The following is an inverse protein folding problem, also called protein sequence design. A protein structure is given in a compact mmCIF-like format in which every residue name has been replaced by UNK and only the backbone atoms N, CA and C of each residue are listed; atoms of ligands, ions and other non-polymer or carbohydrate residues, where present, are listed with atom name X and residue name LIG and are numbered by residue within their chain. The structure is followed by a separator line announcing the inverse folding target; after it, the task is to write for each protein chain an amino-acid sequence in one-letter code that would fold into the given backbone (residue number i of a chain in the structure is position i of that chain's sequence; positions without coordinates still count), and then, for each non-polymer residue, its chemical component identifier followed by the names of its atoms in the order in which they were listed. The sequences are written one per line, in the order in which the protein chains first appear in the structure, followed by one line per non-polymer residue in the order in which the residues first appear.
data_IF_242735267634
#
_entry.id   IF_242735267634
#
_cell.length_a   1.000
_cell.length_b   1.000
_cell.length_c   1.000
_cell.angle_alpha   90.00
_cell.angle_beta   90.00
_cell.angle_gamma   90.00
#
_symmetry.space_group_name_H-M   'P 1'
#
loop_
_entity.id
_entity.type
_entity.pdbx_description
1 polymer ?
#
# COMPACT_ATOMS: atom_id res chain seq x y z
N UNK A 1 35.46 -49.06 -39.89
CA UNK A 1 34.18 -49.59 -38.81
C UNK A 1 34.47 -50.84 -38.16
N UNK A 2 34.01 -50.94 -36.84
CA UNK A 2 32.72 -50.22 -36.80
C UNK A 2 32.88 -49.66 -35.16
N UNK A 3 31.99 -48.85 -34.34
CA UNK A 3 30.30 -48.55 -34.44
C UNK A 3 29.69 -48.20 -33.28
N UNK A 4 29.65 -47.45 -33.38
CA UNK A 4 28.36 -46.65 -31.69
C UNK A 4 28.08 -47.64 -30.64
N UNK A 5 28.05 -47.10 -29.71
CA UNK A 5 26.63 -46.94 -29.29
C UNK A 5 26.78 -45.52 -28.48
N UNK A 6 26.15 -44.18 -29.17
CA UNK A 6 25.40 -42.83 -28.32
C UNK A 6 24.12 -43.30 -27.13
N UNK A 7 24.28 -43.48 -26.23
CA UNK A 7 22.57 -43.30 -25.67
C UNK A 7 22.23 -41.99 -25.33
N UNK A 8 21.59 -40.94 -25.98
CA UNK A 8 21.21 -39.76 -25.76
C UNK A 8 19.83 -39.83 -25.34
N UNK A 9 20.08 -40.51 -23.80
CA UNK A 9 18.33 -40.41 -23.03
C UNK A 9 18.57 -39.75 -21.59
N UNK A 10 18.65 -38.76 -21.63
CA UNK A 10 18.50 -38.00 -20.37
C UNK A 10 18.18 -36.11 -20.56
N UNK A 11 18.30 -35.60 -21.82
CA UNK A 11 18.24 -34.76 -22.22
C UNK A 11 16.79 -33.94 -22.49
N UNK A 12 15.91 -34.58 -21.84
CA UNK A 12 14.47 -34.35 -21.96
C UNK A 12 13.85 -34.12 -21.21
N UNK A 13 13.60 -33.73 -19.56
CA UNK A 13 12.81 -33.65 -18.76
C UNK A 13 12.64 -32.14 -18.31
N UNK A 14 13.30 -31.48 -18.30
CA UNK A 14 13.51 -29.78 -17.18
C UNK A 14 13.27 -28.93 -18.19
N UNK A 15 12.10 -28.98 -19.58
CA UNK A 15 11.96 -27.87 -20.27
C UNK A 15 10.15 -27.40 -20.27
N UNK A 16 9.66 -28.67 -19.70
CA UNK A 16 8.09 -27.71 -19.52
C UNK A 16 7.27 -28.21 -17.78
N UNK A 17 7.58 -26.98 -17.74
CA UNK A 17 7.00 -26.56 -15.91
C UNK A 17 7.31 -24.86 -15.76
N UNK A 18 7.28 -23.95 -16.81
CA UNK A 18 7.60 -22.33 -16.85
C UNK A 18 6.83 -22.09 -17.63
N UNK A 19 5.40 -23.07 -18.19
CA UNK A 19 4.41 -21.58 -18.86
C UNK A 19 3.14 -22.22 -18.28
N UNK A 20 2.63 -22.41 -17.31
CA UNK A 20 1.24 -22.31 -17.08
C UNK A 20 1.19 -21.58 -16.03
N UNK A 21 0.23 -20.43 -16.85
CA UNK A 21 -0.55 -19.27 -16.11
C UNK A 21 -0.20 -18.57 -14.82
N UNK A 22 0.37 -17.49 -14.96
CA UNK A 22 0.50 -16.12 -14.35
C UNK A 22 -1.29 -15.32 -14.68
N UNK A 23 -1.91 -16.34 -14.11
CA UNK A 23 -3.23 -15.60 -13.55
C UNK A 23 -3.35 -14.00 -12.56
N UNK A 24 -2.18 -12.82 -12.96
CA UNK A 24 -2.56 -11.68 -11.99
C UNK A 24 -3.87 -11.43 -11.75
N UNK A 25 -4.81 -12.32 -11.20
CA UNK A 25 -5.97 -11.70 -10.55
C UNK A 25 -5.40 -10.57 -9.48
N UNK A 26 -4.80 -9.41 -9.97
CA UNK A 26 -4.86 -8.30 -9.04
C UNK A 26 -5.96 -8.26 -7.87
N UNK A 27 -5.36 -8.71 -6.78
CA UNK A 27 -6.30 -8.69 -5.47
C UNK A 27 -6.79 -7.34 -5.64
N UNK A 28 -7.65 -6.63 -5.87
CA UNK A 28 -8.22 -5.53 -5.26
C UNK A 28 -8.98 -5.35 -4.43
N UNK A 29 -7.69 -4.61 -3.80
CA UNK A 29 -7.65 -4.58 -1.82
C UNK A 29 -9.08 -3.66 -1.89
N UNK A 30 -10.29 -4.37 -1.41
CA UNK A 30 -11.32 -4.21 -0.96
C UNK A 30 -11.33 -3.76 0.63
N UNK A 31 -11.10 -2.59 0.31
CA UNK A 31 -10.76 -1.76 1.83
C UNK A 31 -12.11 -2.16 2.47
N UNK A 32 -12.28 -3.07 3.32
CA UNK A 32 -13.67 -3.44 3.58
C UNK A 32 -14.11 -2.59 4.47
N UNK A 33 -14.80 -1.26 4.28
CA UNK A 33 -15.19 0.19 5.00
C UNK A 33 -16.53 -0.72 5.54
N UNK A 34 -16.15 -1.31 6.80
CA UNK A 34 -17.42 -1.74 7.60
C UNK A 34 -18.09 -0.36 7.44
N UNK A 35 -19.05 -0.39 7.07
CA UNK A 35 -20.96 0.04 6.53
C UNK A 35 -21.15 0.45 8.03
N UNK A 36 -20.89 1.89 8.67
CA UNK A 36 -20.92 1.87 9.79
C UNK A 36 -22.00 2.77 9.89
N UNK A 37 -23.42 2.66 10.59
CA UNK A 37 -24.77 2.67 10.42
C UNK A 37 -24.63 4.21 11.59
N UNK A 38 -24.32 5.25 11.47
CA UNK A 38 -24.67 6.39 12.68
C UNK A 38 -25.94 6.21 12.98
N UNK A 39 -26.22 6.60 14.30
CA UNK A 39 -27.34 6.50 15.10
C UNK A 39 -28.03 7.95 15.03
N UNK A 40 -29.61 7.41 14.57
CA UNK A 40 -30.55 8.31 14.25
C UNK A 40 -30.61 10.09 15.14
N UNK A 41 -30.69 10.70 13.80
CA UNK A 41 -30.68 12.14 14.00
C UNK A 41 -31.87 12.29 14.66
N UNK A 42 -32.06 12.08 16.21
CA UNK A 42 -33.12 12.36 16.87
C UNK A 42 -32.92 13.77 17.18
N UNK A 43 -32.13 14.28 17.27
CA UNK A 43 -31.56 15.47 18.31
C UNK A 43 -31.63 16.64 17.60
N UNK A 44 -32.06 16.91 16.30
CA UNK A 44 -32.00 17.98 15.65
C UNK A 44 -33.05 18.56 15.43
N UNK A 45 -33.95 19.02 16.76
CA UNK A 45 -34.94 19.93 16.23
C UNK A 45 -34.73 21.23 16.29
N UNK A 46 -35.09 22.07 15.23
CA UNK A 46 -34.89 23.26 15.34
C UNK A 46 -35.51 23.79 16.22
N UNK A 47 -35.15 25.07 17.23
CA UNK A 47 -35.86 25.64 17.82
C UNK A 47 -36.25 26.92 17.26
N UNK A 48 -36.77 27.01 16.68
CA UNK A 48 -37.50 28.11 15.53
C UNK A 48 -38.80 28.93 16.42
N UNK A 49 -37.95 30.47 16.88
CA UNK A 49 -39.25 30.88 17.89
C UNK A 49 -40.12 31.58 16.54
N UNK A 50 -41.12 31.09 16.40
CA UNK A 50 -42.41 31.02 15.53
C UNK A 50 -42.84 32.58 16.19
N UNK A 51 -42.97 32.57 17.41
CA UNK A 51 -43.66 33.50 18.09
C UNK A 51 -43.54 34.49 17.66
N UNK A 52 -42.03 35.24 17.97
CA UNK A 52 -41.06 36.41 18.53
C UNK A 52 -41.31 37.08 16.85
N UNK A 53 -40.29 36.12 15.86
CA UNK A 53 -40.97 37.02 14.45
C UNK A 53 -42.10 37.19 13.92
N UNK A 54 -43.43 36.69 14.18
CA UNK A 54 -45.13 37.14 14.00
C UNK A 54 -44.82 38.09 14.65
N UNK A 55 -44.83 38.47 16.33
CA UNK A 55 -44.92 39.38 16.82
C UNK A 55 -43.63 40.54 16.04
N UNK A 56 -42.77 40.62 15.57
CA UNK A 56 -42.06 41.92 14.94
C UNK A 56 -42.26 41.89 13.68
N UNK A 57 -43.22 40.73 13.00
CA UNK A 57 -44.01 41.44 11.48
C UNK A 57 -45.00 42.26 12.02
N UNK A 58 -45.77 41.86 12.85
CA UNK A 58 -46.98 42.70 13.46
C UNK A 58 -46.73 44.19 13.36
N UNK A 59 -45.81 43.99 14.26
CA UNK A 59 -44.95 45.67 14.23
C UNK A 59 -44.45 45.93 13.55
N UNK A 60 -43.98 45.69 12.38
CA UNK A 60 -43.42 45.94 11.07
C UNK A 60 -44.86 46.21 10.35
N UNK A 61 -46.13 46.35 10.38
CA UNK A 61 -46.90 46.44 9.75
C UNK A 61 -47.99 45.50 8.75
N UNK A 62 -47.37 44.19 8.80
CA UNK A 62 -48.23 42.81 8.56
C UNK A 62 -49.49 42.01 9.26
N UNK A 63 -50.52 42.00 8.38
CA UNK A 63 -51.70 41.17 9.00
C UNK A 63 -50.51 40.20 10.10
N UNK A 64 -51.37 40.00 10.79
CA UNK A 64 -51.04 38.87 11.92
C UNK A 64 -51.14 37.20 10.82
N UNK A 65 -52.15 37.11 9.97
CA UNK A 65 -52.35 35.87 9.35
C UNK A 65 -51.12 36.17 8.24
N UNK A 66 -51.27 36.94 7.54
CA UNK A 66 -49.90 37.06 6.20
C UNK A 66 -48.09 36.79 7.32
N UNK A 67 -48.55 37.90 8.30
CA UNK A 67 -46.91 37.20 9.31
C UNK A 67 -46.89 35.67 9.38
N UNK A 68 -48.30 35.10 9.82
CA UNK A 68 -48.05 33.54 10.24
C UNK A 68 -47.57 32.82 9.26
N UNK A 69 -48.43 33.00 8.22
CA UNK A 69 -47.76 32.42 6.66
C UNK A 69 -46.50 32.47 6.48
N UNK A 70 -45.96 33.90 6.14
CA UNK A 70 -44.70 34.05 5.78
C UNK A 70 -43.63 33.11 7.20
N UNK A 71 -43.81 32.93 8.07
CA UNK A 71 -43.42 32.48 9.08
C UNK A 71 -43.25 30.96 8.89
N UNK A 72 -44.50 30.58 8.66
CA UNK A 72 -44.72 29.10 8.21
C UNK A 72 -43.82 28.85 7.64
N UNK A 73 -44.08 29.01 6.30
CA UNK A 73 -42.98 28.80 5.20
C UNK A 73 -41.38 29.07 5.37
N UNK A 74 -41.03 30.03 5.99
CA UNK A 74 -39.66 29.69 6.33
C UNK A 74 -38.96 28.34 7.66
N UNK A 75 -40.12 27.91 8.58
CA UNK A 75 -40.03 26.99 9.33
C UNK A 75 -39.93 25.36 8.44
N UNK A 76 -40.97 26.08 7.74
CA UNK A 76 -40.59 24.56 6.23
C UNK A 76 -39.90 24.56 5.51
N UNK A 77 -39.20 25.82 4.72
CA UNK A 77 -38.12 26.04 3.99
C UNK A 77 -36.56 25.59 4.89
N UNK A 78 -36.97 26.59 6.42
CA UNK A 78 -35.41 26.22 7.17
C UNK A 78 -35.19 24.11 7.58
N UNK A 79 -36.67 23.79 7.73
CA UNK A 79 -36.75 22.23 8.26
C UNK A 79 -35.85 21.29 7.18
N UNK A 80 -36.72 21.67 5.70
CA UNK A 80 -36.30 20.92 4.78
C UNK A 80 -34.67 21.06 4.09
N UNK A 81 -34.06 22.47 4.21
CA UNK A 81 -32.67 22.76 4.32
C UNK A 81 -32.01 21.90 5.21
N UNK A 82 -32.41 22.00 6.56
CA UNK A 82 -31.76 21.14 7.53
C UNK A 82 -31.65 20.15 6.93
N UNK A 83 -32.44 18.97 6.29
CA UNK A 83 -32.17 17.99 5.58
C UNK A 83 -31.49 17.36 5.21
N UNK A 84 -31.31 18.38 4.04
CA UNK A 84 -30.44 18.06 3.15
C UNK A 84 -28.85 18.65 3.20
N UNK A 85 -28.80 19.64 4.24
CA UNK A 85 -27.38 19.66 4.81
C UNK A 85 -26.98 18.65 5.96
N UNK A 86 -27.41 18.04 6.21
CA UNK A 86 -27.56 17.07 7.63
C UNK A 86 -27.54 15.91 7.05
N UNK A 87 -27.77 15.67 5.81
CA UNK A 87 -27.63 14.27 4.65
C UNK A 87 -26.34 14.20 3.88
N UNK A 88 -26.07 15.39 4.15
CA UNK A 88 -24.65 15.91 2.88
C UNK A 88 -23.27 16.16 3.93
N UNK A 89 -23.56 16.31 4.89
CA UNK A 89 -22.72 16.99 6.59
C UNK A 89 -22.08 15.78 6.81
N UNK A 90 -20.72 15.88 6.63
CA UNK A 90 -19.59 15.05 6.98
C UNK A 90 -19.41 15.51 8.73
N UNK A 91 -20.26 14.95 9.45
CA UNK A 91 -19.83 15.32 10.93
C UNK A 91 -18.48 14.84 12.14
N UNK A 92 -17.88 15.15 13.13
CA UNK A 92 -16.86 15.53 13.40
C UNK A 92 -17.07 13.70 13.95
N UNK A 93 -18.19 12.92 14.38
CA UNK A 93 -18.36 11.66 15.10
C UNK A 93 -17.99 10.87 13.28
N UNK A 94 -18.59 11.00 12.31
CA UNK A 94 -17.97 10.56 11.14
C UNK A 94 -16.61 10.58 10.91
N UNK A 95 -15.83 11.26 11.04
CA UNK A 95 -14.76 11.75 10.90
C UNK A 95 -13.55 11.21 11.68
N UNK A 96 -13.97 11.11 13.07
CA UNK A 96 -13.38 10.20 14.49
C UNK A 96 -13.34 8.47 14.03
N UNK A 97 -14.70 7.90 13.09
CA UNK A 97 -15.10 6.79 13.05
C UNK A 97 -13.93 6.47 11.60
N UNK A 98 -14.05 7.20 10.89
CA UNK A 98 -13.30 7.03 9.48
C UNK A 98 -11.54 6.48 10.55
N UNK A 99 -10.95 7.46 11.22
CA UNK A 99 -9.67 7.73 11.77
C UNK A 99 -9.47 6.59 12.61
N UNK A 100 -10.47 5.95 13.33
CA UNK A 100 -10.29 4.71 14.00
C UNK A 100 -9.78 3.83 13.28
N UNK A 101 -10.91 3.54 11.90
CA UNK A 101 -10.62 2.51 10.87
C UNK A 101 -9.19 2.52 10.30
N UNK A 102 -9.07 3.84 9.68
CA UNK A 102 -7.49 3.70 9.62
C UNK A 102 -6.46 3.34 10.44
N UNK A 103 -6.68 3.64 11.81
CA UNK A 103 -6.01 3.43 13.05
C UNK A 103 -5.93 1.44 12.81
N UNK A 104 -7.14 0.70 12.43
CA UNK A 104 -6.74 -0.38 12.60
C UNK A 104 -6.30 -1.05 11.70
N UNK A 105 -6.51 -0.59 10.16
CA UNK A 105 -6.35 -1.05 8.72
C UNK A 105 -4.47 -1.09 9.33
N UNK A 106 -3.75 0.22 9.59
CA UNK A 106 -2.37 0.48 10.11
C UNK A 106 -2.10 -0.45 10.85
N UNK A 107 -2.82 -1.12 12.35
CA UNK A 107 -2.57 -2.02 12.99
C UNK A 107 -2.29 -3.43 12.48
N UNK A 108 -2.70 -3.40 11.80
CA UNK A 108 -2.76 -5.12 10.70
C UNK A 108 -1.65 -5.13 10.09
N UNK A 109 -1.49 -3.83 9.60
CA UNK A 109 0.09 -3.49 8.28
C UNK A 109 0.90 -3.64 9.33
N UNK A 110 0.64 -3.74 10.39
CA UNK A 110 2.09 -3.67 11.64
C UNK A 110 2.33 -5.10 12.00
N UNK A 111 1.62 -5.36 12.22
CA UNK A 111 1.34 -7.18 12.74
C UNK A 111 1.73 -7.81 11.67
N UNK A 112 1.51 -7.51 10.55
CA UNK A 112 1.96 -8.38 9.27
C UNK A 112 3.32 -8.39 9.29
N UNK A 113 3.86 -7.09 9.19
CA UNK A 113 5.40 -6.66 8.92
C UNK A 113 6.46 -7.30 10.19
N UNK A 114 5.51 -7.63 11.68
CA UNK A 114 6.14 -8.01 12.31
C UNK A 114 6.47 -9.73 12.17
N UNK A 115 5.75 -10.05 11.78
CA UNK A 115 5.61 -11.66 11.31
C UNK A 115 6.67 -11.86 9.81
N UNK A 116 6.75 -11.08 9.30
CA UNK A 116 7.27 -11.00 7.99
C UNK A 116 8.70 -11.22 8.85
N UNK A 117 9.25 -10.42 9.46
CA UNK A 117 10.42 -10.05 10.04
C UNK A 117 11.14 -11.55 10.86
N UNK A 118 9.89 -11.92 11.76
CA UNK A 118 10.02 -13.17 12.36
C UNK A 118 10.10 -14.27 11.58
N UNK A 119 9.96 -14.10 10.68
CA UNK A 119 9.40 -15.59 9.72
C UNK A 119 10.80 -15.23 8.88
N UNK A 120 11.40 -14.40 8.23
CA UNK A 120 12.38 -14.21 7.45
C UNK A 120 14.10 -14.51 8.28
N UNK A 121 13.88 -13.80 9.70
CA UNK A 121 15.05 -14.17 10.43
C UNK A 121 15.01 -15.93 11.46
N UNK A 122 13.65 -16.58 11.21
CA UNK A 122 13.51 -18.33 11.25
C UNK A 122 13.71 -19.18 10.64
N UNK A 123 14.12 -18.71 8.91
CA UNK A 123 14.37 -18.84 7.83
C UNK A 123 15.58 -19.02 7.33
N UNK A 124 16.08 -17.73 7.76
CA UNK A 124 17.69 -17.35 7.65
C UNK A 124 18.64 -18.11 8.61
N UNK A 125 17.96 -18.60 9.79
CA UNK A 125 18.53 -19.12 10.54
C UNK A 125 18.67 -20.95 10.70
N UNK A 126 17.38 -21.55 10.17
CA UNK A 126 17.21 -22.56 9.71
C UNK A 126 18.07 -22.71 8.03
N UNK A 127 18.18 -21.91 7.44
CA UNK A 127 19.01 -22.51 6.03
C UNK A 127 20.56 -22.31 6.48
N UNK A 128 20.88 -21.25 7.53
CA UNK A 128 22.39 -20.81 7.78
C UNK A 128 22.71 -22.49 8.70
N UNK A 129 21.93 -22.80 9.45
CA UNK A 129 22.36 -24.09 10.28
C UNK A 129 22.86 -25.13 9.88
N UNK A 130 22.38 -25.51 8.81
CA UNK A 130 22.07 -26.43 7.93
C UNK A 130 23.61 -26.60 7.56
N UNK A 131 23.78 -26.05 6.44
CA UNK A 131 24.90 -25.87 5.94
C UNK A 131 26.35 -25.52 6.57
N UNK A 132 26.50 -25.05 8.00
CA UNK A 132 27.54 -25.02 8.92
C UNK A 132 27.75 -25.97 9.67
N UNK A 133 26.51 -26.14 9.78
CA UNK A 133 26.52 -27.85 10.74
C UNK A 133 27.01 -29.32 9.84
N UNK A 134 26.90 -29.24 8.25
CA UNK A 134 27.20 -29.99 7.19
C UNK A 134 28.60 -29.86 7.28
N UNK A 135 29.06 -28.60 7.07
CA UNK A 135 30.44 -27.95 6.98
C UNK A 135 31.32 -28.32 8.15
N UNK A 136 31.02 -28.16 9.41
CA UNK A 136 31.76 -28.42 10.66
C UNK A 136 31.62 -30.15 10.70
N UNK A 137 31.14 -30.85 10.19
CA UNK A 137 30.85 -32.39 10.12
C UNK A 137 31.43 -33.06 9.04
N UNK A 138 31.34 -32.42 7.84
CA UNK A 138 31.96 -33.25 6.30
C UNK A 138 33.72 -32.27 6.30
N UNK A 139 33.76 -31.39 6.89
CA UNK A 139 35.34 -30.48 6.90
C UNK A 139 36.34 -31.21 6.77
N UNK A 140 36.62 -32.00 8.32
CA UNK A 140 37.84 -32.47 9.14
C UNK A 140 37.97 -33.63 8.77
N UNK A 141 36.63 -34.54 7.89
CA UNK A 141 37.13 -35.46 7.09
C UNK A 141 37.14 -35.55 6.12
N UNK A 142 36.87 -34.89 5.28
CA UNK A 142 37.50 -34.46 3.55
C UNK A 142 39.15 -33.80 3.99
N UNK A 143 39.48 -33.52 4.68
CA UNK A 143 41.16 -32.90 5.03
C UNK A 143 41.27 -34.27 5.40
N UNK A 144 40.98 -35.06 5.88
CA UNK A 144 41.80 -36.57 6.39
C UNK A 144 42.11 -37.65 5.60
N UNK A 145 40.76 -37.51 4.61
CA UNK A 145 40.56 -38.62 3.52
C UNK A 145 41.08 -38.28 2.45
N UNK A 146 41.58 -37.09 2.02
CA UNK A 146 41.86 -36.41 0.88
C UNK A 146 42.46 -35.86 0.33
N UNK A 147 43.83 -35.54 -1.01
CA UNK A 147 44.50 -35.01 -1.61
C UNK A 147 43.98 -33.50 -1.38
N UNK A 148 44.91 -32.75 -0.32
CA UNK A 148 44.82 -31.27 0.11
C UNK A 148 44.68 -30.26 -1.46
N UNK A 149 45.19 -30.76 -2.43
CA UNK A 149 45.02 -29.86 -3.37
C UNK A 149 43.66 -29.62 -4.00
N UNK A 150 42.46 -30.85 -3.94
CA UNK A 150 41.90 -30.70 -4.48
C UNK A 150 40.63 -29.94 -3.66
N UNK A 151 40.90 -29.97 -2.03
CA UNK A 151 40.26 -29.35 -1.45
C UNK A 151 40.75 -27.52 -1.32
N UNK A 152 42.03 -27.43 -1.72
CA UNK A 152 42.25 -25.80 -1.97
C UNK A 152 41.58 -25.55 -3.40
N UNK A 153 41.51 -26.22 -4.17
CA UNK A 153 40.80 -25.65 -5.49
C UNK A 153 39.34 -25.58 -5.54
N UNK A 154 38.74 -26.27 -4.48
CA UNK A 154 37.27 -25.93 -4.43
C UNK A 154 37.13 -24.77 -3.41
N UNK A 155 37.89 -24.65 -2.42
CA UNK A 155 37.89 -23.41 -1.41
C UNK A 155 37.98 -22.23 -2.86
N UNK A 156 39.13 -22.20 -3.46
CA UNK A 156 39.46 -21.42 -4.49
C UNK A 156 37.93 -20.66 -5.33
N UNK A 157 37.43 -21.58 -5.66
CA UNK A 157 36.39 -21.90 -6.73
C UNK A 157 35.39 -20.95 -6.03
N UNK A 158 35.03 -21.72 -4.84
CA UNK A 158 33.81 -20.93 -3.44
C UNK A 158 34.19 -19.78 -3.38
N UNK A 159 34.79 -18.97 -2.96
CA UNK A 159 35.94 -17.67 -2.90
C UNK A 159 35.57 -16.76 -4.18
N UNK A 160 35.97 -17.36 -5.71
CA UNK A 160 35.66 -16.98 -6.94
C UNK A 160 33.89 -16.61 -7.08
N UNK A 161 33.43 -17.66 -6.44
CA UNK A 161 31.85 -17.16 -6.83
C UNK A 161 31.22 -16.31 -5.55
N UNK A 162 31.73 -16.27 -4.78
CA UNK A 162 31.49 -15.31 -3.70
C UNK A 162 31.69 -13.53 -4.21
N UNK A 163 32.83 -13.91 -4.87
CA UNK A 163 33.46 -12.75 -5.24
C UNK A 163 32.26 -11.92 -6.74
N UNK A 164 32.06 -12.99 -7.61
CA UNK A 164 31.36 -12.90 -8.54
C UNK A 164 29.87 -12.74 -8.44
N UNK A 165 29.47 -12.91 -6.94
CA UNK A 165 27.75 -12.06 -6.43
C UNK A 165 28.19 -11.02 -5.66
N UNK A 166 29.17 -10.81 -5.13
CA UNK A 166 29.45 -9.47 -4.78
C UNK A 166 29.59 -8.49 -5.68
N UNK A 167 29.81 -8.83 -6.58
CA UNK A 167 30.38 -7.75 -8.32
C UNK A 167 29.22 -7.54 -8.61
N UNK A 168 27.86 -8.73 -9.17
CA UNK A 168 26.96 -8.84 -9.57
C UNK A 168 25.80 -8.06 -8.90
N UNK A 169 25.96 -7.64 -7.57
CA UNK A 169 24.79 -7.11 -6.76
C UNK A 169 25.34 -5.37 -6.62
N UNK A 170 26.92 -4.85 -6.55
CA UNK A 170 27.24 -3.55 -6.31
C UNK A 170 26.64 -3.19 -7.85
N UNK A 171 27.09 -4.21 -9.09
CA UNK A 171 26.64 -3.47 -10.17
C UNK A 171 24.96 -3.25 -10.62
N UNK A 172 24.00 -3.97 -9.68
CA UNK A 172 22.87 -4.44 -9.60
C UNK A 172 22.33 -2.95 -8.79
N UNK A 173 22.64 -2.82 -8.02
CA UNK A 173 22.99 -1.32 -6.69
C UNK A 173 22.92 0.13 -7.55
N UNK A 174 24.18 -0.21 -8.08
CA UNK A 174 24.27 1.05 -9.51
C UNK A 174 23.61 1.34 -10.84
N UNK A 175 22.82 0.07 -10.93
CA UNK A 175 21.98 0.16 -12.28
C UNK A 175 20.54 0.54 -11.63
N UNK A 176 20.08 0.41 -10.55
CA UNK A 176 18.97 0.86 -10.07
C UNK A 176 19.17 2.81 -9.48
N UNK A 177 20.54 2.60 -8.93
CA UNK A 177 20.98 4.44 -8.34
C UNK A 177 20.88 5.22 -10.02
N UNK A 178 20.98 4.50 -10.96
CA UNK A 178 21.39 5.58 -12.01
C UNK A 178 20.00 5.87 -12.85
N UNK A 179 18.88 4.51 -12.31
CA UNK A 179 17.48 5.08 -12.75
C UNK A 179 16.86 5.80 -12.03
N UNK A 180 17.13 6.00 -10.62
CA UNK A 180 16.15 6.80 -9.80
C UNK A 180 16.90 7.96 -10.03
N UNK A 181 18.08 8.35 -10.62
CA UNK A 181 18.73 10.03 -10.74
C UNK A 181 18.11 10.16 -12.46
N UNK A 182 18.18 9.42 -13.15
CA UNK A 182 17.03 9.14 -14.61
C UNK A 182 15.72 10.14 -14.34
N UNK A 183 15.19 9.41 -13.27
CA UNK A 183 13.62 9.40 -13.34
C UNK A 183 13.38 10.69 -11.95
N UNK A 184 14.10 10.77 -11.45
CA UNK A 184 14.41 12.45 -10.50
C UNK A 184 14.74 13.46 -11.56
N UNK A 185 15.42 13.66 -12.23
CA UNK A 185 15.88 14.70 -13.36
C UNK A 185 14.93 14.85 -14.22
N UNK A 186 13.80 13.84 -15.02
CA UNK A 186 13.02 13.87 -15.95
C UNK A 186 11.65 14.52 -15.14
N UNK A 187 11.18 14.05 -13.36
CA UNK A 187 10.45 14.90 -12.84
C UNK A 187 10.76 16.18 -12.73
N UNK A 188 12.05 16.66 -12.44
CA UNK A 188 12.54 17.76 -12.26
C UNK A 188 12.18 18.90 -13.29
N UNK A 189 12.10 18.62 -14.76
CA UNK A 189 12.09 19.19 -16.08
C UNK A 189 10.74 19.06 -16.13
N UNK A 190 9.75 17.96 -15.61
CA UNK A 190 8.08 18.61 -15.77
C UNK A 190 7.78 19.39 -14.86
N UNK A 191 8.19 19.22 -13.53
CA UNK A 191 7.62 19.90 -12.42
C UNK A 191 8.11 21.97 -13.21
N UNK A 192 9.16 22.13 -13.55
CA UNK A 192 10.06 23.45 -14.02
C UNK A 192 9.10 23.69 -14.93
N UNK A 193 8.40 22.84 -15.89
CA UNK A 193 8.09 23.31 -17.20
C UNK A 193 6.33 23.90 -16.92
N UNK A 194 5.31 22.85 -15.63
CA UNK A 194 4.37 23.54 -15.48
C UNK A 194 4.70 24.33 -14.53
N UNK A 195 5.51 24.82 -13.25
CA UNK A 195 5.71 26.14 -13.22
C UNK A 195 5.59 27.50 -13.62
N UNK A 196 6.56 26.94 -15.12
CA UNK A 196 6.43 28.08 -16.27
C UNK A 196 5.31 28.11 -16.92
N UNK A 197 4.68 27.25 -16.87
CA UNK A 197 2.76 27.20 -17.58
C UNK A 197 2.23 28.37 -16.88
N UNK A 198 2.25 27.75 -15.29
CA UNK A 198 1.30 28.56 -14.10
C UNK A 198 1.37 29.85 -14.48
N UNK A 199 3.09 30.08 -14.23
CA UNK A 199 3.17 31.61 -14.72
C UNK A 199 2.81 32.06 -16.18
N UNK A 200 3.08 31.30 -16.85
CA UNK A 200 2.12 32.39 -17.93
C UNK A 200 0.64 32.57 -18.13
N UNK A 201 0.03 31.53 -17.02
CA UNK A 201 -1.54 31.10 -17.18
C UNK A 201 -2.04 32.93 -15.87
N UNK A 202 -0.96 32.96 -15.04
CA UNK A 202 -1.09 34.33 -14.46
C UNK A 202 -0.79 35.47 -14.86
N UNK A 203 0.30 35.40 -15.42
CA UNK A 203 0.61 37.12 -16.35
C UNK A 203 0.13 37.25 -17.37
N UNK A 204 -1.16 36.79 -18.33
CA UNK A 204 -2.00 36.70 -19.18
C UNK A 204 -3.58 37.25 -18.97
#
# INVERSE_FOLDING_TARGET
SPGLNINPLLCGRFRKRLLQHFHVTSPVVTFDLRKVELTPLEQRKLTFDSHTMVTELESSGFERRQAELIVSALVTLATANMDIVYKDMVTKSHQEIAVQQIMAHLDSIRKDMVILEKSEFANLRSENSVPVNIYISVFPLLISEGDVSIVCVCFCQFTEQEKKLMEATSEFHHKINKKIDLQVASLKTVLESLKLETVRYLAG
#
